data_IF_659499650926
#
_entry.id   IF_659499650926
#
_cell.length_a   1.000
_cell.length_b   1.000
_cell.length_c   1.000
_cell.angle_alpha   90.00
_cell.angle_beta   90.00
_cell.angle_gamma   90.00
#
_symmetry.space_group_name_H-M   'P 1'
#
loop_
_entity.id
_entity.type
_entity.pdbx_description
1 polymer ?
#
# COMPACT_ATOMS: atom_id res chain seq x y z
N UNK A 1 6.71 12.30 4.59
CA UNK A 1 5.73 12.83 5.56
C UNK A 1 6.01 14.13 5.79
N UNK A 2 6.98 14.42 6.27
CA UNK A 2 7.40 15.50 7.09
C UNK A 2 7.47 17.33 6.20
N UNK A 3 8.04 16.80 4.74
CA UNK A 3 8.15 18.02 3.93
C UNK A 3 6.57 18.60 3.65
N UNK A 4 5.64 17.39 3.08
CA UNK A 4 4.11 17.84 2.68
C UNK A 4 3.40 18.45 4.07
N UNK A 5 3.95 17.87 5.30
CA UNK A 5 3.25 18.36 6.49
C UNK A 5 3.59 20.02 7.07
N UNK A 6 4.75 20.22 6.59
CA UNK A 6 5.35 21.59 7.02
C UNK A 6 4.89 22.53 5.40
N UNK A 7 4.88 22.13 4.20
CA UNK A 7 4.44 22.36 3.07
C UNK A 7 3.21 23.12 3.04
N UNK A 8 2.63 22.21 3.00
CA UNK A 8 0.93 22.55 3.64
C UNK A 8 0.28 23.16 4.88
N UNK A 9 1.08 22.83 5.91
CA UNK A 9 1.05 23.47 7.31
C UNK A 9 -0.34 21.97 7.67
N UNK A 10 0.15 20.82 7.65
CA UNK A 10 -0.65 19.64 8.19
C UNK A 10 -0.17 19.42 9.23
N UNK A 11 -1.22 18.86 10.42
CA UNK A 11 -0.81 18.43 11.45
C UNK A 11 -0.20 16.99 11.20
N UNK A 12 1.02 16.99 11.56
CA UNK A 12 1.91 15.59 11.51
C UNK A 12 2.16 15.03 12.66
N UNK A 13 1.50 13.72 12.72
CA UNK A 13 1.58 12.57 13.99
C UNK A 13 2.09 11.36 13.77
N UNK A 14 3.47 11.62 14.13
CA UNK A 14 4.64 10.22 14.09
C UNK A 14 4.19 9.25 15.11
N UNK A 15 4.05 7.66 14.79
CA UNK A 15 4.20 6.65 15.59
C UNK A 15 4.87 5.95 15.69
N UNK A 16 6.18 5.78 16.13
CA UNK A 16 7.69 4.55 16.24
C UNK A 16 6.83 3.71 16.73
N UNK A 17 6.02 2.84 15.41
CA UNK A 17 6.07 0.91 16.26
C UNK A 17 7.11 0.24 15.90
N UNK A 18 8.15 0.33 16.13
CA UNK A 18 9.54 -0.49 15.99
C UNK A 18 9.67 -1.27 17.59
N UNK A 19 9.10 -0.79 18.85
CA UNK A 19 9.16 -1.82 19.75
C UNK A 19 7.84 -2.80 19.61
N UNK A 20 6.56 -2.35 18.83
CA UNK A 20 5.64 -3.11 19.01
C UNK A 20 6.00 -4.38 18.17
N UNK A 21 6.67 -3.85 16.95
CA UNK A 21 6.96 -5.17 16.20
C UNK A 21 8.08 -5.84 16.64
N UNK A 22 8.27 -5.63 17.02
CA UNK A 22 10.00 -6.25 17.95
C UNK A 22 9.21 -7.23 18.97
N UNK A 23 8.01 -6.79 20.01
CA UNK A 23 7.74 -7.68 20.90
C UNK A 23 7.16 -8.61 20.50
N UNK A 24 6.50 -8.14 19.11
CA UNK A 24 5.38 -8.97 18.61
C UNK A 24 6.36 -10.56 18.04
N UNK A 25 7.39 -10.11 17.54
CA UNK A 25 7.99 -11.24 16.13
C UNK A 25 8.71 -11.90 17.54
N UNK A 26 9.22 -11.27 18.99
CA UNK A 26 9.68 -11.79 19.65
C UNK A 26 8.42 -13.12 20.06
N UNK A 27 7.31 -13.00 20.49
CA UNK A 27 6.29 -13.21 20.97
C UNK A 27 6.28 -14.93 20.00
N UNK A 28 6.03 -14.29 18.90
CA UNK A 28 6.13 -15.33 17.85
C UNK A 28 7.50 -16.69 17.50
N UNK A 29 8.24 -15.94 17.58
CA UNK A 29 9.59 -16.86 17.63
C UNK A 29 9.60 -17.67 18.90
N UNK A 30 8.98 -17.60 19.59
CA UNK A 30 9.22 -18.55 20.74
C UNK A 30 7.86 -19.79 21.01
N UNK A 31 7.44 -20.00 19.36
CA UNK A 31 6.53 -20.59 18.97
C UNK A 31 7.30 -22.41 18.21
N UNK A 32 8.38 -21.95 17.63
CA UNK A 32 9.04 -22.58 17.34
C UNK A 32 10.59 -22.31 16.29
N UNK A 33 11.52 -23.12 16.21
CA UNK A 33 12.84 -22.66 15.15
C UNK A 33 11.86 -22.33 13.85
N UNK A 34 12.53 -21.46 13.26
CA UNK A 34 12.34 -20.23 11.73
C UNK A 34 13.56 -20.15 11.33
N UNK A 35 13.63 -20.75 10.06
CA UNK A 35 15.05 -20.41 8.65
C UNK A 35 14.50 -18.79 8.80
N UNK A 36 16.10 -18.39 8.37
CA UNK A 36 15.88 -16.54 7.89
C UNK A 36 14.97 -15.88 6.55
N UNK A 37 14.61 -17.37 6.01
CA UNK A 37 13.37 -17.06 4.71
C UNK A 37 12.18 -17.15 5.41
N UNK A 38 11.88 -17.91 5.83
CA UNK A 38 10.19 -17.73 6.40
C UNK A 38 10.40 -17.04 7.44
N UNK A 39 11.10 -16.31 8.01
CA UNK A 39 10.74 -15.01 9.11
C UNK A 39 10.79 -13.73 8.14
N UNK A 40 12.08 -13.90 7.26
CA UNK A 40 11.80 -12.41 5.78
C UNK A 40 10.71 -12.42 5.07
N UNK A 41 9.84 -13.38 4.81
CA UNK A 41 8.61 -14.02 4.14
C UNK A 41 7.22 -13.24 5.01
N UNK A 42 7.93 -13.96 6.15
CA UNK A 42 6.87 -13.71 7.40
C UNK A 42 6.22 -11.98 7.72
N UNK A 43 7.37 -11.17 7.59
CA UNK A 43 7.39 -9.87 8.24
C UNK A 43 7.21 -8.66 7.34
N UNK A 44 7.52 -9.27 6.03
CA UNK A 44 6.42 -8.13 4.55
C UNK A 44 5.38 -7.69 4.89
N UNK A 45 4.32 -8.73 5.54
CA UNK A 45 3.21 -8.46 5.45
C UNK A 45 2.60 -8.09 7.15
N UNK A 46 3.13 -7.93 8.07
CA UNK A 46 3.12 -7.90 9.36
C UNK A 46 2.98 -5.86 9.93
N UNK A 47 4.06 -5.87 9.26
CA UNK A 47 4.23 -3.99 9.18
C UNK A 47 2.90 -3.48 8.66
N UNK A 48 2.18 -3.45 7.69
CA UNK A 48 1.28 -3.04 7.15
C UNK A 48 0.23 -3.21 7.84
N UNK A 49 0.12 -3.95 8.88
CA UNK A 49 -1.01 -4.91 9.35
C UNK A 49 -1.16 -3.52 10.32
N UNK A 50 0.27 -3.59 11.27
CA UNK A 50 0.29 -2.82 12.29
C UNK A 50 0.16 -1.06 12.03
N UNK A 51 0.61 -1.33 10.80
CA UNK A 51 -0.17 0.61 10.43
C UNK A 51 -1.20 0.58 10.80
N UNK A 52 -2.07 -0.25 9.73
CA UNK A 52 -3.59 -0.09 9.84
C UNK A 52 -4.38 -0.45 11.35
N UNK A 53 -4.20 -1.11 12.34
CA UNK A 53 -4.38 -0.76 13.00
C UNK A 53 -3.97 0.38 14.57
N UNK A 54 -3.02 0.91 13.75
CA UNK A 54 -2.38 1.81 14.60
C UNK A 54 -3.41 3.17 13.90
N UNK A 55 -3.39 2.68 12.54
CA UNK A 55 -4.46 4.26 11.66
C UNK A 55 -5.61 4.12 12.90
N UNK A 56 -6.70 3.39 12.52
CA UNK A 56 -8.05 2.99 12.90
C UNK A 56 -8.11 3.24 14.40
N UNK A 57 -6.95 2.92 15.31
CA UNK A 57 -7.34 3.86 16.20
C UNK A 57 -7.22 4.70 17.15
N UNK A 58 -5.82 5.57 16.47
CA UNK A 58 -5.86 6.89 15.98
C UNK A 58 -7.10 7.58 15.84
N UNK A 59 -7.83 7.36 14.55
CA UNK A 59 -9.01 7.86 14.10
C UNK A 59 -10.23 7.86 14.94
N UNK A 60 -10.12 6.56 15.55
CA UNK A 60 -11.19 6.47 16.87
C UNK A 60 -10.95 7.55 18.22
N UNK A 61 -9.73 7.37 18.45
CA UNK A 61 -9.45 8.08 19.68
C UNK A 61 -9.59 10.38 19.01
N UNK A 62 -8.80 10.30 17.76
CA UNK A 62 -9.21 11.84 17.30
C UNK A 62 -10.27 11.81 16.93
N UNK A 63 -11.44 11.16 16.70
CA UNK A 63 -12.62 11.03 16.80
C UNK A 63 -13.83 11.33 18.20
N UNK A 64 -12.99 10.87 19.31
CA UNK A 64 -13.22 10.83 20.46
C UNK A 64 -13.17 12.26 21.07
N UNK A 65 -11.94 12.96 20.77
CA UNK A 65 -11.43 14.00 21.25
C UNK A 65 -11.62 15.16 20.36
N UNK A 66 -12.21 14.97 19.19
CA UNK A 66 -12.90 16.58 18.95
C UNK A 66 -13.81 16.34 18.52
N UNK A 67 -15.14 15.62 19.00
CA UNK A 67 -16.12 15.51 18.19
C UNK A 67 -17.01 15.54 16.77
N UNK A 68 -15.55 14.67 15.89
CA UNK A 68 -16.36 14.94 14.99
C UNK A 68 -15.11 13.66 13.88
N UNK A 69 -15.98 13.01 13.01
CA UNK A 69 -15.56 11.67 12.57
C UNK A 69 -14.71 11.42 12.03
N UNK A 70 -13.34 11.03 12.28
CA UNK A 70 -11.96 10.24 11.65
C UNK A 70 -11.55 9.51 10.98
N UNK A 71 -11.54 9.08 9.75
CA UNK A 71 -11.78 7.92 8.68
C UNK A 71 -10.28 7.84 7.95
N UNK A 72 -10.15 6.58 7.95
CA UNK A 72 -8.74 6.12 6.94
C UNK A 72 -9.01 6.26 5.64
N UNK A 73 -7.92 7.38 5.64
CA UNK A 73 -7.52 7.54 3.59
C UNK A 73 -6.98 6.27 3.26
N UNK A 74 -7.46 5.21 2.49
CA UNK A 74 -6.61 4.85 1.30
C UNK A 74 -5.50 5.32 0.47
N UNK A 75 -4.06 4.84 0.37
CA UNK A 75 -3.75 5.63 -1.08
C UNK A 75 -3.00 5.01 -2.46
N UNK A 76 -3.27 3.56 -2.05
CA UNK A 76 -3.49 2.80 -3.48
C UNK A 76 -3.61 3.44 -5.01
N UNK A 77 -2.94 3.12 -5.78
CA UNK A 77 -3.67 4.21 -6.89
C UNK A 77 -4.28 2.50 -7.70
N UNK A 78 -4.50 3.31 -9.32
CA UNK A 78 -5.43 2.20 -10.00
C UNK A 78 -4.27 0.93 -10.83
N UNK A 79 -3.22 1.16 -10.42
CA UNK A 79 -2.29 0.27 -11.14
C UNK A 79 -1.89 -0.63 -9.90
N UNK A 80 -1.66 -0.15 -8.57
CA UNK A 80 -1.52 -0.76 -7.72
C UNK A 80 -2.99 -1.65 -7.04
N UNK A 81 -3.88 -1.26 -7.27
CA UNK A 81 -4.53 -1.82 -7.45
C UNK A 81 -5.33 -3.05 -8.02
N UNK A 82 -5.38 -2.57 -9.18
CA UNK A 82 -5.08 -3.50 -10.60
C UNK A 82 -4.57 -4.90 -10.67
N UNK A 83 -2.75 -5.03 -9.93
CA UNK A 83 -2.33 -6.06 -10.08
C UNK A 83 -2.45 -6.75 -8.22
N UNK A 84 -3.05 -6.05 -7.68
CA UNK A 84 -3.11 -6.22 -5.71
C UNK A 84 -1.86 -5.63 -5.25
N UNK A 85 -0.94 -5.08 -6.19
CA UNK A 85 0.24 -4.67 -5.28
C UNK A 85 -0.06 -3.53 -3.36
N UNK A 86 -0.56 -4.57 -2.34
CA UNK A 86 -1.24 -4.49 -0.93
C UNK A 86 -1.29 -5.55 -0.63
N UNK A 87 -1.12 -5.40 0.78
CA UNK A 87 -1.33 -6.16 2.06
C UNK A 87 -2.77 -6.52 2.32
N UNK A 88 -2.79 -7.69 2.09
CA UNK A 88 -4.58 -8.01 2.44
C UNK A 88 -4.56 -7.90 3.69
N UNK A 89 -5.27 -7.12 4.55
CA UNK A 89 -5.77 -6.85 6.04
C UNK A 89 -4.42 -5.81 6.83
N UNK A 90 -3.87 -5.33 5.75
CA UNK A 90 -3.10 -4.12 6.00
C UNK A 90 -3.65 -2.62 5.18
N UNK A 91 -3.06 -2.29 4.54
CA UNK A 91 -2.81 -1.39 3.73
C UNK A 91 -4.46 -1.23 2.79
N UNK A 92 -4.56 -2.41 2.27
CA UNK A 92 -6.24 -2.84 1.89
C UNK A 92 -7.33 -2.56 2.46
N UNK A 93 -6.91 -2.42 3.83
CA UNK A 93 -8.33 -1.97 4.78
C UNK A 93 -8.10 -0.55 5.07
N UNK A 94 -9.25 0.21 4.82
CA UNK A 94 -9.15 1.76 4.48
C UNK A 94 -10.74 2.24 4.85
N UNK A 95 -11.53 3.23 5.28
CA UNK A 95 -13.05 3.41 4.63
C UNK A 95 -12.86 4.28 3.20
N UNK A 96 -11.62 5.17 2.87
CA UNK A 96 -12.76 5.77 1.44
C UNK A 96 -11.20 5.26 0.71
N UNK A 97 -11.03 5.60 -0.47
CA UNK A 97 -10.12 5.27 -1.46
C UNK A 97 -10.18 6.41 -1.97
N UNK A 98 -8.70 7.21 -1.98
CA UNK A 98 -8.81 8.53 -2.33
C UNK A 98 -7.88 8.71 -4.23
N UNK A 99 -7.47 7.54 -4.29
CA UNK A 99 -6.74 7.37 -5.61
C UNK A 99 -6.84 6.27 -6.64
N UNK A 100 -7.85 5.70 -6.17
CA UNK A 100 -7.76 4.34 -6.61
C UNK A 100 -8.21 4.24 -7.96
N UNK A 101 -8.61 5.04 -8.54
CA UNK A 101 -9.05 5.51 -10.17
C UNK A 101 -8.36 5.86 -10.57
N UNK A 102 -6.99 6.40 -10.36
CA UNK A 102 -5.98 7.08 -10.89
C UNK A 102 -4.81 6.51 -11.31
N UNK A 103 -4.28 6.35 -12.97
CA UNK A 103 -2.92 5.62 -12.64
C UNK A 103 -1.56 6.82 -12.09
N UNK A 104 -0.47 5.86 -12.18
CA UNK A 104 0.49 6.66 -11.43
C UNK A 104 0.66 8.35 -12.01
N UNK A 105 0.59 7.96 -13.67
CA UNK A 105 0.54 9.31 -14.34
C UNK A 105 -0.83 10.84 -13.98
N UNK A 106 -1.47 10.36 -13.81
CA UNK A 106 -2.54 10.74 -13.26
C UNK A 106 -2.14 11.32 -11.70
N UNK A 107 -1.79 10.88 -10.49
CA UNK A 107 -0.97 10.83 -9.48
C UNK A 107 -0.53 12.05 -9.63
N UNK A 108 0.47 11.98 -10.18
CA UNK A 108 1.67 12.82 -10.84
C UNK A 108 0.95 14.33 -11.10
N UNK A 109 0.03 14.53 -12.12
CA UNK A 109 -0.28 14.96 -12.99
C UNK A 109 -0.87 16.16 -11.93
N UNK A 110 -2.02 15.54 -11.06
CA UNK A 110 -2.74 15.82 -9.64
C UNK A 110 -1.67 16.57 -8.60
N UNK A 111 -0.86 16.07 -8.44
CA UNK A 111 0.28 16.19 -7.59
C UNK A 111 0.82 17.82 -7.54
N UNK A 112 1.19 17.63 -9.26
CA UNK A 112 1.95 19.36 -10.16
C UNK A 112 0.72 20.29 -10.06
N UNK A 113 -0.29 19.88 -10.37
CA UNK A 113 -1.33 21.20 -10.19
C UNK A 113 -1.53 21.50 -8.80
N UNK A 114 -1.57 20.41 -7.78
CA UNK A 114 -1.77 20.88 -6.05
C UNK A 114 -0.15 21.30 -5.78
N UNK A 115 0.60 21.59 -7.01
CA UNK A 115 2.43 22.06 -6.29
C UNK A 115 2.33 21.17 -5.39
N UNK A 116 2.62 20.35 -5.27
CA UNK A 116 3.44 19.32 -4.26
C UNK A 116 4.90 19.30 -4.44
N UNK A 117 5.73 19.50 -3.47
CA UNK A 117 7.32 19.83 -3.76
C UNK A 117 7.77 18.45 -4.42
N UNK A 118 8.55 19.20 -5.47
CA UNK A 118 9.10 18.00 -6.63
C UNK A 118 9.59 16.58 -6.40
N UNK A 119 10.68 17.19 -5.23
CA UNK A 119 11.29 16.12 -3.90
C UNK A 119 10.79 14.79 -3.73
N UNK A 120 9.02 15.44 -3.55
CA UNK A 120 8.15 14.13 -3.30
C UNK A 120 7.26 13.47 -4.41
N UNK A 121 7.02 14.17 -5.17
CA UNK A 121 6.13 14.04 -6.30
C UNK A 121 7.12 12.64 -7.28
N UNK A 122 7.76 13.29 -7.45
CA UNK A 122 8.85 12.53 -7.90
C UNK A 122 9.59 11.15 -7.44
N UNK A 123 10.01 11.38 -6.53
CA UNK A 123 9.79 10.02 -5.63
C UNK A 123 9.72 8.63 -6.63
N UNK A 124 10.54 7.47 -6.94
CA UNK A 124 10.55 6.30 -7.22
C UNK A 124 9.48 5.93 -6.09
N UNK A 125 8.12 5.43 -6.61
CA UNK A 125 7.59 4.08 -6.03
C UNK A 125 8.40 3.15 -5.11
N UNK A 126 8.45 3.22 -3.80
CA UNK A 126 8.49 1.80 -3.11
C UNK A 126 7.88 1.86 -1.86
N UNK A 127 7.66 0.35 -1.15
CA UNK A 127 6.96 0.26 0.07
C UNK A 127 7.71 0.43 1.14
N UNK A 128 9.00 1.05 1.25
CA UNK A 128 10.33 0.90 2.37
C UNK A 128 10.53 0.18 2.96
N UNK A 129 10.37 -1.23 2.54
CA UNK A 129 10.40 -1.95 3.10
C UNK A 129 11.81 -2.62 2.36
N UNK A 130 12.91 -2.01 1.42
CA UNK A 130 13.94 -2.60 0.58
C UNK A 130 14.32 -1.96 -0.02
N UNK A 131 15.37 -1.60 -0.78
CA UNK A 131 15.92 -0.87 -1.46
C UNK A 131 15.90 -1.20 -2.83
N UNK A 132 14.85 -1.81 -3.21
CA UNK A 132 13.89 -2.10 -4.66
C UNK A 132 12.70 -0.89 -5.01
N UNK A 133 12.76 -0.54 -6.18
CA UNK A 133 11.51 0.39 -6.35
C UNK A 133 10.20 -0.92 -6.57
N UNK A 134 8.93 -0.57 -6.84
CA UNK A 134 7.96 -1.07 -6.53
C UNK A 134 8.24 -2.20 -8.42
N UNK A 135 8.30 -1.04 -9.28
CA UNK A 135 8.63 -2.35 -10.38
C UNK A 135 9.54 -2.80 -10.88
N UNK A 136 10.43 -2.85 -9.61
CA UNK A 136 11.83 -3.70 -9.56
C UNK A 136 10.95 -5.12 -9.23
N UNK A 137 10.09 -4.84 -7.81
CA UNK A 137 9.71 -6.23 -7.65
C UNK A 137 8.56 -6.99 -8.38
N UNK A 138 7.68 -5.96 -9.02
CA UNK A 138 6.41 -6.30 -9.76
C UNK A 138 7.30 -7.19 -11.38
N UNK A 139 8.50 -6.47 -11.77
CA UNK A 139 8.95 -6.75 -12.85
C UNK A 139 7.82 -6.43 -14.27
N UNK A 140 7.42 -5.32 -13.60
CA UNK A 140 6.83 -4.59 -14.56
C UNK A 140 6.64 -3.06 -14.90
N UNK A 141 6.33 -2.57 -15.83
CA UNK A 141 6.27 -0.50 -15.57
C UNK A 141 4.81 -1.04 -15.04
N UNK A 142 4.60 0.47 -13.98
CA UNK A 142 3.20 1.06 -13.80
C UNK A 142 2.38 1.67 -15.30
N UNK A 143 3.18 2.11 -16.01
CA UNK A 143 3.11 2.73 -17.64
C UNK A 143 2.55 1.49 -18.58
N UNK A 144 3.36 0.15 -18.07
CA UNK A 144 2.49 -1.07 -18.91
C UNK A 144 1.08 -1.40 -18.05
N UNK A 145 1.03 -1.72 -17.01
CA UNK A 145 0.27 -1.77 -16.34
C UNK A 145 -1.29 -1.05 -16.72
N UNK A 146 -0.63 0.35 -16.68
CA UNK A 146 -1.78 1.45 -17.04
C UNK A 146 -2.76 1.07 -18.40
N UNK A 147 -1.70 0.99 -19.48
CA UNK A 147 -1.77 0.75 -20.81
C UNK A 147 -2.59 -0.30 -20.72
N UNK A 148 -2.45 -1.77 -20.13
CA UNK A 148 -3.03 -3.04 -20.22
C UNK A 148 -4.65 -2.73 -19.90
N UNK A 149 -4.65 -2.10 -18.30
CA UNK A 149 -5.96 -1.91 -17.70
C UNK A 149 -6.56 -1.24 -19.16
N UNK A 150 -6.26 0.01 -19.76
CA UNK A 150 -6.95 0.46 -20.79
C UNK A 150 -7.72 -0.21 -22.25
N UNK A 151 -6.08 -0.93 -22.78
CA UNK A 151 -6.22 -1.93 -23.57
C UNK A 151 -5.33 -3.07 -23.49
N UNK A 152 -6.03 -4.69 -23.30
CA UNK A 152 -4.85 -5.01 -22.99
C UNK A 152 -3.81 -5.67 -24.58
N UNK A 153 -4.08 -5.14 -25.75
CA UNK A 153 -3.67 -5.54 -26.95
C UNK A 153 -2.68 -4.39 -26.80
N UNK A 154 -2.47 -3.53 -26.21
CA UNK A 154 -1.61 -2.14 -26.30
C UNK A 154 -0.20 -2.11 -26.13
N UNK A 155 0.14 -3.35 -25.20
CA UNK A 155 1.41 -4.34 -24.51
C UNK A 155 1.97 -5.04 -25.18
N UNK A 156 3.34 -5.66 -24.71
CA UNK A 156 3.75 -6.64 -25.73
C UNK A 156 2.98 -8.23 -24.68
N UNK A 157 2.73 -8.83 -25.82
CA UNK A 157 2.26 -10.15 -24.96
C UNK A 157 3.00 -10.88 -24.00
N UNK A 158 4.46 -11.11 -23.85
CA UNK A 158 5.06 -11.38 -22.66
C UNK A 158 4.27 -10.51 -21.03
N UNK A 159 4.64 -9.01 -21.64
CA UNK A 159 4.08 -8.18 -20.79
C UNK A 159 2.87 -8.23 -20.30
N UNK A 160 2.02 -8.24 -21.33
CA UNK A 160 0.65 -8.32 -20.98
C UNK A 160 0.32 -9.96 -20.20
N UNK A 161 1.03 -10.93 -20.46
CA UNK A 161 0.45 -12.28 -19.76
C UNK A 161 1.17 -12.29 -18.44
N UNK A 162 2.32 -11.20 -17.80
CA UNK A 162 2.54 -11.31 -16.51
C UNK A 162 2.00 -10.33 -15.70
N UNK A 163 1.14 -9.42 -16.55
CA UNK A 163 0.38 -8.14 -16.09
C UNK A 163 -1.02 -9.32 -15.12
N UNK A 164 -1.80 -9.93 -16.44
CA UNK A 164 -2.59 -10.70 -16.19
C UNK A 164 -2.23 -11.62 -15.02
N UNK A 165 -1.46 -12.12 -15.23
CA UNK A 165 -0.99 -13.47 -13.73
C UNK A 165 -0.89 -12.79 -12.37
N UNK A 166 -0.18 -11.56 -12.27
CA UNK A 166 -0.44 -10.62 -11.46
C UNK A 166 -1.99 -10.51 -10.69
N UNK A 167 -2.49 -10.41 -11.90
CA UNK A 167 -3.80 -9.35 -11.00
C UNK A 167 -4.81 -10.73 -10.84
N UNK A 168 -4.42 -11.99 -11.57
CA UNK A 168 -5.11 -13.10 -11.15
C UNK A 168 -4.77 -13.62 -9.82
N UNK A 169 -3.57 -14.03 -9.82
CA UNK A 169 -2.75 -14.03 -8.12
C UNK A 169 -3.44 -13.49 -7.08
N UNK A 170 -3.96 -11.76 -7.14
CA UNK A 170 -4.08 -11.44 -6.52
C UNK A 170 -5.73 -10.81 -6.14
N UNK A 171 -6.48 -11.79 -6.94
CA UNK A 171 -8.24 -11.83 -6.65
C UNK A 171 -8.93 -12.74 -5.65
N UNK A 172 -7.87 -13.40 -4.83
CA UNK A 172 -8.00 -13.90 -3.45
C UNK A 172 -8.08 -12.43 -2.24
N UNK A 173 -7.44 -11.29 -2.83
CA UNK A 173 -7.73 -10.20 -1.37
C UNK A 173 -8.68 -9.56 -2.21
N UNK A 174 -9.41 -9.12 -2.72
CA UNK A 174 -10.78 -8.19 -3.08
C UNK A 174 -11.59 -9.30 -2.13
N UNK A 175 -11.88 -10.49 -2.92
CA UNK A 175 -12.90 -11.69 -2.67
C UNK A 175 -12.36 -12.76 -1.57
N UNK A 176 -13.51 -12.80 -0.41
CA UNK A 176 -13.33 -13.30 0.90
C UNK A 176 -14.20 -15.15 0.31
N UNK A 177 -14.12 -15.98 0.03
CA UNK A 177 -14.80 -16.84 -0.05
C UNK A 177 -15.84 -17.20 0.86
N UNK A 178 -17.34 -17.46 0.63
CA UNK A 178 -18.29 -17.90 1.83
C UNK A 178 -18.65 -19.07 1.08
N UNK A 179 -18.66 -19.92 2.87
CA UNK A 179 -19.45 -21.59 2.41
C UNK A 179 -20.87 -20.77 2.62
N UNK A 180 -21.92 -21.67 1.51
CA UNK A 180 -23.39 -21.28 1.45
C UNK A 180 -23.65 -22.63 1.94
N UNK A 181 -24.77 -22.90 2.55
CA UNK A 181 -25.44 -24.31 2.82
C UNK A 181 -26.62 -24.41 1.40
#
# INVERSE_FOLDING_TARGET
AEIIADFYNFRLINLDLTKTYDSFKEEVYKLGDFTDEELLNSDINIKPRLRMSSLYYLAALESALKGKTYVVAGTSNKCEEFVGYFTKGGDSVHDISTIADFTVDEVIAIGEYLNVPEKVLYKKPNDGLSNQTDEDKLGVKYKDIASYIDNPSSVDEEVGQKIKKLHNASLHKFNIPTYRK
#
